data_IF_336071537020
#
_entry.id   IF_336071537020
#
_cell.length_a   1.000
_cell.length_b   1.000
_cell.length_c   1.000
_cell.angle_alpha   90.00
_cell.angle_beta   90.00
_cell.angle_gamma   90.00
#
_symmetry.space_group_name_H-M   'P 1'
#
loop_
_entity.id
_entity.type
_entity.pdbx_description
1 polymer ?
#
# COMPACT_ATOMS: atom_id res chain seq x y z
N UNK A 1 -3.36 -5.59 18.36
CA UNK A 1 -4.12 -4.48 17.49
C UNK A 1 -3.96 -5.41 16.05
N UNK A 2 -4.80 -5.34 15.11
CA UNK A 2 -4.69 -6.15 14.10
C UNK A 2 -4.59 -4.65 13.02
N UNK A 3 -3.66 -4.63 12.37
CA UNK A 3 -3.08 -3.40 11.15
C UNK A 3 -3.87 -3.95 10.19
N UNK A 4 -4.57 -3.26 9.84
CA UNK A 4 -5.10 -2.85 8.40
C UNK A 4 -4.13 -2.00 7.58
N UNK A 5 -3.81 -1.85 6.48
CA UNK A 5 -2.93 -1.16 5.65
C UNK A 5 -3.68 -0.93 4.28
N UNK A 6 -4.33 0.46 4.05
CA UNK A 6 -5.34 0.76 2.77
C UNK A 6 -4.26 2.14 2.47
N UNK A 7 -3.19 2.21 1.72
CA UNK A 7 -2.36 3.81 1.60
C UNK A 7 -2.08 3.92 0.21
N UNK A 8 -2.44 4.90 -0.86
CA UNK A 8 -1.42 5.84 -1.96
C UNK A 8 -0.66 6.74 -1.72
N UNK A 9 0.33 6.34 -2.12
CA UNK A 9 1.44 6.83 -1.74
C UNK A 9 2.17 7.64 -3.64
N UNK A 10 2.34 8.60 -3.30
CA UNK A 10 2.43 9.44 -4.59
C UNK A 10 4.23 10.33 -4.46
N UNK A 11 4.82 10.18 -5.59
CA UNK A 11 6.25 10.92 -5.02
C UNK A 11 6.00 12.14 -5.84
N UNK A 12 7.23 12.67 -5.39
CA UNK A 12 7.65 14.70 -6.10
C UNK A 12 6.49 15.51 -5.98
N UNK A 13 5.90 14.91 -4.59
CA UNK A 13 4.99 16.04 -3.90
C UNK A 13 4.98 17.30 -3.71
N UNK A 14 4.86 18.49 -4.52
CA UNK A 14 4.45 19.68 -4.05
C UNK A 14 4.02 20.38 -2.77
N UNK A 15 5.10 20.59 -2.33
CA UNK A 15 4.77 20.79 -0.39
C UNK A 15 3.91 22.18 -0.82
N UNK A 16 3.78 22.87 -1.56
CA UNK A 16 3.50 24.48 -1.76
C UNK A 16 1.55 24.24 -2.11
N UNK A 17 1.07 23.03 -2.83
CA UNK A 17 0.07 22.31 -3.10
C UNK A 17 -0.70 22.52 -1.32
N UNK A 18 -2.01 23.30 -1.54
CA UNK A 18 -2.77 22.67 -0.64
C UNK A 18 -3.47 21.43 -0.09
N UNK A 19 -4.08 20.71 0.73
CA UNK A 19 -4.52 19.50 0.86
C UNK A 19 -5.80 19.99 -0.07
N UNK A 20 -6.97 21.02 0.24
CA UNK A 20 -7.71 21.03 -0.58
C UNK A 20 -7.74 21.15 -2.01
N UNK A 21 -6.38 21.66 -2.17
CA UNK A 21 -6.64 22.09 -3.57
C UNK A 21 -6.17 20.41 -4.25
N UNK A 22 -5.41 19.36 -3.87
CA UNK A 22 -4.82 18.32 -4.29
C UNK A 22 -6.45 17.91 -4.69
N UNK A 23 -7.29 17.40 -3.65
CA UNK A 23 -8.59 16.81 -3.12
C UNK A 23 -9.06 17.66 -4.30
N UNK A 24 -9.49 18.57 -4.44
CA UNK A 24 -10.02 19.21 -5.87
C UNK A 24 -10.03 18.67 -7.09
N UNK A 25 -8.10 18.62 -7.38
CA UNK A 25 -7.48 18.10 -8.74
C UNK A 25 -8.32 16.54 -8.55
N UNK A 26 -8.40 16.35 -7.85
CA UNK A 26 -8.61 14.61 -7.67
C UNK A 26 -9.79 14.17 -7.88
N UNK A 27 -11.22 15.27 -7.82
CA UNK A 27 -12.25 15.56 -7.78
C UNK A 27 -13.10 14.47 -6.77
N UNK A 28 -12.04 15.09 -5.17
CA UNK A 28 -12.85 14.74 -4.36
C UNK A 28 -12.81 15.58 -3.09
N UNK A 29 -13.67 16.84 -3.92
CA UNK A 29 -14.22 18.19 -2.80
C UNK A 29 -15.26 17.92 -2.12
N UNK A 30 -16.12 16.69 -2.62
CA UNK A 30 -16.98 16.58 -1.53
C UNK A 30 -16.40 15.87 -0.08
N UNK A 31 -15.20 15.73 0.38
CA UNK A 31 -14.46 15.97 1.56
C UNK A 31 -14.45 17.28 2.07
N UNK A 32 -14.73 17.35 3.69
CA UNK A 32 -14.49 18.55 4.56
C UNK A 32 -13.37 17.99 5.45
N UNK A 33 -12.50 19.20 6.06
CA UNK A 33 -11.67 18.99 7.06
C UNK A 33 -12.14 18.87 8.42
N UNK A 34 -12.01 17.71 8.68
CA UNK A 34 -12.70 17.58 10.05
C UNK A 34 -11.99 17.54 11.09
N UNK A 35 -10.56 17.58 11.05
CA UNK A 35 -9.59 17.04 12.31
C UNK A 35 -8.53 16.90 11.94
N UNK A 36 -7.72 15.94 12.77
CA UNK A 36 -5.68 16.04 12.32
C UNK A 36 -5.62 15.05 13.45
N UNK A 37 -4.66 13.53 12.60
CA UNK A 37 -3.83 12.32 13.51
C UNK A 37 -2.76 12.10 12.92
N UNK A 38 -2.19 11.49 13.60
CA UNK A 38 -1.11 10.89 12.81
C UNK A 38 -1.40 9.52 11.77
N UNK A 39 -0.21 9.60 10.88
CA UNK A 39 -0.22 8.60 10.12
C UNK A 39 -0.56 6.60 10.67
N UNK A 40 0.17 6.43 11.81
CA UNK A 40 -0.38 5.29 12.98
C UNK A 40 -2.00 5.15 12.99
N UNK A 41 -2.11 6.73 13.23
CA UNK A 41 -3.44 6.10 13.93
C UNK A 41 -4.98 6.41 12.79
N UNK A 42 -4.31 6.57 11.76
CA UNK A 42 -4.98 7.12 10.76
C UNK A 42 -5.38 5.21 9.89
N UNK A 43 -4.25 4.57 10.09
CA UNK A 43 -3.96 3.44 9.27
C UNK A 43 -4.92 2.25 10.38
N UNK A 44 -5.73 2.76 11.35
CA UNK A 44 -6.57 1.79 11.79
C UNK A 44 -8.25 1.95 11.63
N UNK A 45 -8.38 3.02 10.36
CA UNK A 45 -9.46 3.68 10.26
C UNK A 45 -9.72 3.94 8.57
N UNK A 46 -10.65 2.58 8.35
CA UNK A 46 -10.70 2.30 6.83
C UNK A 46 -12.10 2.64 6.53
N UNK A 47 -12.75 3.46 6.99
CA UNK A 47 -14.12 4.37 6.84
C UNK A 47 -14.30 4.44 5.25
N UNK A 48 -15.21 4.00 4.88
CA UNK A 48 -15.36 4.62 3.32
C UNK A 48 -15.98 6.53 2.89
N UNK A 49 -16.10 6.79 4.09
CA UNK A 49 -16.07 8.38 4.45
C UNK A 49 -15.47 8.78 4.72
N UNK A 50 -13.96 8.14 5.18
CA UNK A 50 -13.00 9.35 6.01
C UNK A 50 -12.09 8.90 4.87
N UNK A 51 -11.09 10.58 5.13
CA UNK A 51 -9.72 9.87 3.94
C UNK A 51 -8.84 11.23 4.87
N UNK A 52 -7.69 10.74 5.05
CA UNK A 52 -6.61 10.97 5.96
C UNK A 52 -5.55 11.46 5.03
N UNK A 53 -4.83 12.49 4.45
CA UNK A 53 -4.01 12.99 3.72
C UNK A 53 -2.59 13.69 4.71
N UNK A 54 -1.55 13.17 4.71
CA UNK A 54 -0.28 14.13 4.81
C UNK A 54 0.50 13.99 3.77
N UNK A 55 1.75 14.19 3.87
CA UNK A 55 2.94 14.07 3.40
C UNK A 55 4.45 13.91 4.28
N UNK A 56 5.15 13.11 3.77
CA UNK A 56 6.57 12.65 4.04
C UNK A 56 7.77 12.64 3.25
N UNK A 57 8.91 13.01 3.17
CA UNK A 57 9.66 13.06 2.50
C UNK A 57 9.44 13.78 0.95
N UNK A 58 8.66 14.69 0.35
CA UNK A 58 7.93 14.93 -0.96
C UNK A 58 7.21 13.73 -1.45
N UNK A 59 6.68 12.51 -0.27
CA UNK A 59 5.25 11.88 -0.83
C UNK A 59 4.25 12.24 -0.32
N UNK A 60 3.38 12.55 -1.06
CA UNK A 60 1.91 12.73 -0.66
C UNK A 60 1.25 11.52 -0.34
N UNK A 61 0.60 10.94 1.00
CA UNK A 61 0.16 9.91 2.08
C UNK A 61 -1.47 9.96 1.90
N UNK A 62 -1.62 9.09 0.95
CA UNK A 62 -3.74 9.34 1.63
C UNK A 62 -3.78 7.59 1.95
N UNK A 63 -4.42 8.02 3.09
CA UNK A 63 -4.89 6.56 3.69
C UNK A 63 -6.71 6.82 3.44
N UNK A 64 -7.37 5.89 2.53
CA UNK A 64 -8.56 5.67 2.35
C UNK A 64 -8.78 4.83 1.72
N UNK A 65 -9.54 3.29 2.03
CA UNK A 65 -9.73 2.16 1.77
C UNK A 65 -9.94 2.07 -0.38
N UNK A 66 -11.19 2.67 -0.09
CA UNK A 66 -11.97 2.62 -1.50
C UNK A 66 -10.81 3.40 -2.31
N UNK A 67 -9.74 4.45 -2.48
CA UNK A 67 -9.22 4.70 -2.53
C UNK A 67 -8.41 3.57 -3.36
N UNK A 68 -7.55 3.29 -2.62
CA UNK A 68 -6.40 1.98 -2.68
C UNK A 68 -6.86 1.46 -3.29
N UNK A 69 -7.82 0.43 -3.44
CA UNK A 69 -8.70 -0.61 -4.16
C UNK A 69 -9.10 0.18 -5.23
N UNK A 70 -9.61 1.12 -5.51
CA UNK A 70 -9.71 1.24 -6.76
C UNK A 70 -8.50 1.64 -8.61
N UNK A 71 -7.37 1.52 -7.38
CA UNK A 71 -6.14 0.98 -8.24
C UNK A 71 -6.13 -0.32 -8.66
N UNK A 72 -7.15 -1.19 -8.06
CA UNK A 72 -6.97 -2.75 -7.87
C UNK A 72 -7.67 -3.69 -9.54
N UNK A 73 -7.41 -2.86 -10.84
CA UNK A 73 -7.89 -3.49 -12.12
C UNK A 73 -7.53 -3.38 -13.01
N UNK A 74 -7.65 -4.06 -13.92
CA UNK A 74 -6.78 -4.54 -14.99
C UNK A 74 -7.01 -3.56 -15.79
N UNK A 75 -8.16 -2.92 -16.11
CA UNK A 75 -8.68 -1.67 -16.98
C UNK A 75 -8.66 -0.56 -15.64
N UNK A 76 -7.75 0.55 -16.30
CA UNK A 76 -7.73 2.11 -15.14
C UNK A 76 -8.32 2.30 -15.13
N UNK A 77 -9.16 2.85 -13.74
CA UNK A 77 -10.23 2.93 -13.40
C UNK A 77 -10.42 4.93 -13.44
N UNK A 78 -12.06 5.22 -13.41
CA UNK A 78 -11.81 6.71 -13.15
C UNK A 78 -10.52 7.08 -12.31
N UNK A 79 -10.82 6.83 -11.24
CA UNK A 79 -9.83 6.96 -9.90
C UNK A 79 -8.27 6.53 -10.41
N UNK A 80 -8.01 5.81 -10.89
CA UNK A 80 -6.22 5.62 -11.52
C UNK A 80 -5.74 6.59 -12.36
N UNK A 81 -7.22 6.71 -13.63
CA UNK A 81 -6.87 7.94 -14.44
C UNK A 81 -6.44 9.37 -14.31
N UNK A 82 -7.33 9.73 -13.20
CA UNK A 82 -7.53 11.18 -12.50
C UNK A 82 -5.78 11.16 -11.81
N UNK A 83 -6.00 9.96 -11.01
CA UNK A 83 -4.46 10.04 -10.19
C UNK A 83 -2.84 10.50 -11.23
N UNK A 84 -2.65 9.82 -12.51
CA UNK A 84 -2.21 9.47 -13.37
C UNK A 84 -2.03 11.32 -13.97
N UNK A 85 -3.32 11.55 -14.45
CA UNK A 85 -3.44 12.93 -15.18
C UNK A 85 -3.18 14.35 -14.22
N UNK A 86 -2.94 13.98 -12.93
CA UNK A 86 -2.82 14.64 -11.81
C UNK A 86 -1.81 15.17 -11.37
N UNK A 87 -0.72 13.37 -11.26
CA UNK A 87 0.65 13.43 -11.01
C UNK A 87 1.31 12.29 -11.91
N UNK A 88 1.23 13.29 -13.94
CA UNK A 88 1.75 12.14 -14.68
C UNK A 88 3.46 11.98 -14.79
N UNK A 89 4.23 12.37 -13.70
CA UNK A 89 5.45 12.37 -13.69
C UNK A 89 5.59 11.69 -12.14
N UNK A 90 5.42 11.51 -11.22
CA UNK A 90 5.10 10.91 -10.01
C UNK A 90 4.64 8.92 -10.06
N UNK A 91 5.60 8.26 -9.25
CA UNK A 91 5.42 6.88 -8.79
C UNK A 91 4.14 7.10 -8.31
N UNK A 92 3.08 6.37 -8.70
CA UNK A 92 2.18 6.30 -7.59
C UNK A 92 1.66 4.54 -7.13
N UNK A 93 1.69 4.18 -6.03
CA UNK A 93 1.76 3.41 -5.44
C UNK A 93 0.46 2.94 -4.43
N UNK A 94 -0.16 1.81 -4.68
CA UNK A 94 -1.24 1.52 -3.86
C UNK A 94 -0.70 0.53 -2.84
N UNK A 95 -1.03 0.18 -1.64
CA UNK A 95 -0.32 -0.75 -0.62
C UNK A 95 -1.61 -0.85 0.01
N UNK A 96 -1.70 -2.05 0.02
CA UNK A 96 -2.86 -3.06 1.42
C UNK A 96 -2.06 -4.02 1.70
N UNK A 97 -2.48 -4.22 3.31
CA UNK A 97 -1.86 -5.08 4.23
C UNK A 97 -2.72 -5.25 5.26
N UNK A 98 -3.30 -6.95 4.95
CA UNK A 98 -4.06 -7.17 6.42
C UNK A 98 -3.46 -8.18 7.03
N UNK A 99 -2.81 -7.60 9.19
CA UNK A 99 -1.84 -8.35 9.66
C UNK A 99 -2.95 -10.11 9.75
N UNK A 100 -4.21 -10.19 10.00
CA UNK A 100 -5.04 -10.78 10.40
C UNK A 100 -5.12 -11.90 9.21
N UNK A 101 -5.94 -11.58 8.06
CA UNK A 101 -5.24 -12.34 7.10
C UNK A 101 -4.27 -12.61 6.33
N UNK A 102 -3.02 -12.03 6.58
CA UNK A 102 -1.90 -12.05 5.96
C UNK A 102 -2.25 -11.28 4.79
N UNK A 103 -3.26 -10.85 4.25
CA UNK A 103 -3.42 -10.66 3.37
C UNK A 103 -2.32 -9.65 2.74
N UNK A 104 -1.94 -9.58 1.55
CA UNK A 104 -0.97 -8.51 0.85
C UNK A 104 -1.52 -7.78 -0.57
N UNK A 105 -1.14 -6.71 -1.02
CA UNK A 105 -2.05 -6.23 -2.30
C UNK A 105 -0.80 -4.96 -2.40
N UNK A 106 -0.33 -4.74 -3.61
CA UNK A 106 0.51 -3.78 -3.76
C UNK A 106 0.12 -3.03 -5.64
N UNK A 107 -0.29 -2.03 -5.92
CA UNK A 107 0.01 -1.53 -7.45
C UNK A 107 0.84 -0.59 -7.44
N UNK A 108 1.80 -0.90 -8.86
CA UNK A 108 2.87 -0.03 -8.86
C UNK A 108 2.52 0.85 -10.25
N UNK A 109 2.64 2.10 -10.00
CA UNK A 109 2.18 2.55 -11.68
C UNK A 109 3.58 3.74 -11.49
N UNK A 110 4.10 3.90 -12.70
CA UNK A 110 5.29 4.56 -12.84
C UNK A 110 5.31 5.35 -14.58
N UNK A 111 5.16 6.87 -15.18
CA UNK A 111 5.29 7.37 -15.92
C UNK A 111 3.90 7.12 -16.40
N UNK A 112 2.67 7.16 -15.88
CA UNK A 112 1.35 6.93 -16.05
C UNK A 112 0.87 5.50 -16.30
N UNK A 113 1.47 4.69 -16.42
CA UNK A 113 1.55 3.36 -16.85
C UNK A 113 1.39 2.06 -15.11
N UNK A 114 0.12 1.64 -15.29
CA UNK A 114 0.79 0.50 -14.23
C UNK A 114 1.51 -0.88 -14.93
N UNK A 115 2.63 -0.50 -13.62
CA UNK A 115 3.93 -1.77 -14.35
C UNK A 115 4.12 -3.20 -13.28
N UNK A 116 2.58 -3.35 -12.17
CA UNK A 116 3.11 -4.10 -11.53
C UNK A 116 1.94 -4.06 -10.90
N UNK A 117 1.02 -4.99 -10.38
CA UNK A 117 -0.06 -5.34 -9.59
C UNK A 117 -0.17 -6.65 -9.38
N UNK A 118 0.32 -6.95 -7.68
CA UNK A 118 0.39 -8.34 -6.83
C UNK A 118 -0.72 -7.97 -5.89
N UNK A 119 -1.33 -9.60 -6.07
CA UNK A 119 -2.33 -9.93 -4.66
C UNK A 119 -2.37 -11.12 -3.97
N UNK A 120 -2.42 -11.44 -2.84
CA UNK A 120 -2.19 -12.52 -2.31
C UNK A 120 -2.97 -12.86 -0.87
N UNK A 121 -2.25 -13.88 -0.18
CA UNK A 121 -2.62 -13.86 1.21
C UNK A 121 -1.56 -15.12 1.50
N UNK A 122 -1.87 -15.77 2.60
CA UNK A 122 -0.96 -17.17 3.08
C UNK A 122 -0.95 -18.42 2.42
N UNK A 123 -2.49 -18.16 1.42
CA UNK A 123 -2.66 -18.84 0.85
C UNK A 123 -2.48 -18.71 -0.58
N UNK A 124 -1.61 -18.18 -0.84
CA UNK A 124 -0.86 -17.87 -2.27
C UNK A 124 -1.29 -16.67 -3.22
N UNK A 125 -0.70 -16.76 -4.29
CA UNK A 125 -0.90 -14.87 -5.00
C UNK A 125 -2.37 -15.67 -6.22
N UNK A 126 -3.16 -14.52 -5.82
CA UNK A 126 -4.49 -14.51 -6.80
C UNK A 126 -4.54 -14.09 -7.97
N UNK A 127 -3.43 -12.62 -8.12
CA UNK A 127 -3.19 -11.39 -8.73
C UNK A 127 -2.05 -11.03 -9.22
N UNK A 128 -1.42 -11.61 -10.51
CA UNK A 128 -0.09 -11.84 -10.77
C UNK A 128 -0.04 -10.36 -11.77
N UNK A 129 0.57 -9.24 -12.51
CA UNK A 129 0.26 -8.70 -13.26
C UNK A 129 1.26 -7.54 -13.78
N UNK A 130 1.70 -7.80 -14.28
CA UNK A 130 3.18 -7.38 -14.86
C UNK A 130 4.85 -7.78 -14.68
N UNK A 131 5.69 -6.79 -15.36
CA UNK A 131 6.47 -7.83 -14.56
C UNK A 131 7.28 -7.48 -13.54
N UNK A 132 7.86 -8.48 -13.09
CA UNK A 132 8.27 -8.66 -11.74
C UNK A 132 9.27 -7.49 -11.30
N UNK A 133 9.00 -6.24 -10.47
CA UNK A 133 9.95 -5.55 -9.54
C UNK A 133 10.92 -6.35 -8.88
N UNK A 134 12.33 -5.11 -9.50
CA UNK A 134 13.29 -6.00 -8.92
C UNK A 134 13.82 -5.80 -7.65
N UNK A 135 13.07 -5.30 -6.64
CA UNK A 135 12.38 -5.81 -5.23
C UNK A 135 12.06 -7.52 -5.34
N UNK A 136 11.05 -7.28 -5.41
CA UNK A 136 10.62 -8.57 -5.67
C UNK A 136 11.68 -10.16 -6.00
N UNK A 137 12.13 -9.64 -7.18
CA UNK A 137 13.68 -10.58 -7.24
C UNK A 137 14.34 -11.01 -6.21
N UNK A 138 14.99 -9.44 -5.83
CA UNK A 138 15.32 -9.46 -4.63
C UNK A 138 15.23 -10.61 -3.40
N UNK A 139 13.54 -10.18 -2.64
CA UNK A 139 12.81 -10.93 -2.17
C UNK A 139 13.03 -12.21 -2.18
N UNK A 140 12.82 -13.10 -3.28
CA UNK A 140 12.74 -14.38 -3.84
C UNK A 140 14.18 -14.99 -3.62
N UNK A 141 14.85 -14.45 -3.52
CA UNK A 141 16.14 -14.94 -3.86
C UNK A 141 16.84 -15.06 -2.35
N UNK A 142 16.02 -14.12 -1.07
CA UNK A 142 16.38 -14.43 0.33
C UNK A 142 15.57 -15.54 0.69
N UNK A 143 16.24 -16.26 1.91
CA UNK A 143 16.18 -16.92 2.36
C UNK A 143 14.95 -16.56 3.52
N UNK A 144 13.48 -16.53 3.70
CA UNK A 144 12.61 -16.07 4.58
C UNK A 144 12.03 -16.92 5.78
N UNK A 145 12.02 -18.01 5.71
CA UNK A 145 12.46 -18.94 6.45
C UNK A 145 13.36 -19.72 6.98
N UNK A 146 13.84 -20.26 8.01
CA UNK A 146 14.80 -21.28 8.64
C UNK A 146 14.80 -22.72 7.94
N UNK A 147 15.65 -23.50 7.85
CA UNK A 147 15.58 -25.02 7.61
C UNK A 147 14.97 -25.59 8.90
N UNK A 148 14.97 -24.86 9.96
CA UNK A 148 14.36 -25.72 11.25
C UNK A 148 12.60 -25.42 11.12
N UNK A 149 12.43 -24.06 11.17
CA UNK A 149 10.89 -24.26 10.31
C UNK A 149 10.22 -24.35 9.15
N UNK A 150 11.32 -24.60 8.30
CA UNK A 150 10.68 -25.14 7.11
C UNK A 150 10.23 -26.86 7.30
N UNK A 151 11.54 -27.67 7.54
CA UNK A 151 11.02 -29.11 8.64
C UNK A 151 9.72 -28.98 8.86
N UNK A 152 9.66 -27.97 10.61
CA UNK A 152 8.32 -28.00 11.26
C UNK A 152 7.22 -28.21 9.91
N UNK A 153 7.12 -27.23 8.80
CA UNK A 153 6.25 -27.06 8.01
C UNK A 153 6.09 -28.37 7.33
N UNK A 154 7.02 -28.44 6.69
CA UNK A 154 6.76 -29.85 6.19
C UNK A 154 6.33 -31.21 6.62
N UNK A 155 6.76 -31.05 7.95
CA UNK A 155 5.79 -32.37 9.11
C UNK A 155 4.80 -31.83 8.98
N UNK A 156 4.19 -30.54 9.00
CA UNK A 156 2.69 -30.49 9.42
C UNK A 156 1.73 -30.52 8.47
N UNK A 157 2.50 -30.00 7.02
CA UNK A 157 1.40 -29.50 6.08
C UNK A 157 2.03 -30.40 4.67
N UNK A 158 1.08 -30.17 4.00
CA UNK A 158 2.03 -30.99 2.50
C UNK A 158 2.45 -30.00 1.90
N UNK A 159 3.63 -30.43 0.90
CA UNK A 159 4.46 -29.81 0.45
C UNK A 159 3.98 -28.75 -0.32
N UNK A 160 2.97 -28.29 -1.35
CA UNK A 160 2.55 -27.50 -1.78
C UNK A 160 1.93 -26.22 -1.54
N UNK A 161 1.42 -26.86 -0.24
CA UNK A 161 0.48 -25.43 0.93
C UNK A 161 1.53 -25.10 1.12
N UNK A 162 2.97 -25.35 2.13
CA UNK A 162 4.19 -25.03 2.19
C UNK A 162 4.93 -24.13 1.70
N UNK A 163 4.86 -24.52 -0.11
CA UNK A 163 5.12 -23.04 -0.94
C UNK A 163 4.22 -22.15 -1.00
N UNK A 164 3.13 -22.12 -1.17
CA UNK A 164 2.09 -21.20 -1.42
C UNK A 164 1.79 -20.77 0.18
N UNK A 165 2.36 -21.11 1.32
CA UNK A 165 2.75 -20.23 2.61
C UNK A 165 3.85 -19.34 2.17
N UNK A 166 4.82 -19.71 1.70
CA UNK A 166 6.29 -19.36 1.82
C UNK A 166 5.94 -17.78 1.04
N UNK A 167 5.38 -18.34 -0.26
CA UNK A 167 4.91 -17.34 -1.28
C UNK A 167 4.54 -15.79 -0.77
N UNK A 168 3.25 -16.72 -0.07
CA UNK A 168 2.39 -15.53 0.93
C UNK A 168 3.28 -14.58 1.91
N UNK A 169 4.71 -14.99 2.72
CA UNK A 169 5.43 -14.52 3.26
C UNK A 169 5.86 -13.65 2.70
N UNK A 170 6.58 -14.18 1.40
CA UNK A 170 7.54 -13.61 0.42
C UNK A 170 6.32 -11.76 -0.19
N UNK A 171 4.76 -12.51 -0.20
CA UNK A 171 4.07 -11.02 -0.29
C UNK A 171 4.36 -9.79 0.33
N UNK A 172 4.04 -10.22 1.28
CA UNK A 172 4.01 -9.24 2.77
C UNK A 172 5.56 -8.88 2.78
N UNK A 173 6.30 -9.25 2.80
CA UNK A 173 7.96 -8.59 2.83
C UNK A 173 7.78 -7.75 1.22
N UNK A 174 7.69 -7.90 0.87
CA UNK A 174 7.42 -6.89 -0.45
C UNK A 174 6.73 -5.67 -0.24
N UNK A 175 5.54 -5.75 0.58
CA UNK A 175 4.79 -4.50 1.14
C UNK A 175 5.67 -3.60 1.80
N UNK A 176 6.18 -4.88 3.01
CA UNK A 176 6.69 -4.11 3.34
C UNK A 176 7.96 -2.97 2.98
N UNK A 177 8.56 -3.85 2.25
CA UNK A 177 9.84 -2.98 1.80
C UNK A 177 9.51 -1.82 0.48
N UNK A 178 8.13 -2.25 0.04
CA UNK A 178 8.00 -0.73 -0.79
C UNK A 178 7.47 0.13 -0.25
N UNK A 179 7.13 -0.21 1.13
CA UNK A 179 6.53 0.69 2.29
C UNK A 179 7.38 1.62 2.94
N UNK A 180 8.58 0.90 3.01
CA UNK A 180 10.07 1.70 3.26
C UNK A 180 11.01 1.85 2.45
N UNK A 181 11.05 1.59 1.18
CA UNK A 181 11.37 2.37 0.07
C UNK A 181 11.05 3.43 -0.63
N UNK A 182 9.43 4.07 -0.35
CA UNK A 182 8.56 5.09 -0.70
C UNK A 182 8.93 5.95 0.74
N UNK A 183 8.72 5.67 1.76
CA UNK A 183 8.79 6.36 2.92
C UNK A 183 9.96 5.76 4.07
N UNK A 184 11.20 6.36 3.50
CA UNK A 184 12.55 6.31 4.06
C UNK A 184 12.70 6.35 5.64
N UNK A 185 12.87 4.99 6.39
CA UNK A 185 13.37 6.13 7.82
C UNK A 185 11.73 5.80 8.86
N UNK A 186 10.36 5.36 8.15
CA UNK A 186 9.48 4.74 8.80
C UNK A 186 9.66 3.02 8.78
N UNK A 187 8.88 2.36 9.32
CA UNK A 187 8.60 0.95 9.78
C UNK A 187 7.27 0.92 9.53
N UNK A 188 6.87 -0.16 8.68
CA UNK A 188 5.56 -0.49 8.98
C UNK A 188 4.41 -1.15 9.98
N UNK A 189 5.81 -1.89 10.61
CA UNK A 189 5.75 -3.11 11.92
C UNK A 189 5.69 -1.70 13.23
N UNK A 190 6.50 -0.94 13.18
CA UNK A 190 6.31 0.15 13.89
C UNK A 190 5.87 1.49 13.63
N UNK A 191 4.79 1.92 12.98
CA UNK A 191 4.29 3.30 12.52
C UNK A 191 3.43 3.60 13.62
N UNK A 192 3.52 3.43 14.27
CA UNK A 192 2.82 3.38 16.28
C UNK A 192 3.85 4.44 16.87
N UNK A 193 4.97 4.23 16.62
CA UNK A 193 5.82 5.57 17.22
C UNK A 193 6.10 6.77 16.04
N UNK A 194 5.44 6.66 14.89
CA UNK A 194 5.59 7.48 13.60
C UNK A 194 4.58 8.75 14.04
N UNK A 195 4.97 10.33 13.92
CA UNK A 195 4.57 11.34 14.42
C UNK A 195 4.46 11.75 12.87
N UNK A 196 4.28 11.48 11.68
CA UNK A 196 3.71 11.63 10.78
C UNK A 196 2.34 12.09 10.68
N UNK A 197 2.02 13.40 10.31
CA UNK A 197 1.05 14.34 11.03
C UNK A 197 0.04 13.95 9.42
N UNK A 198 -0.90 13.46 9.95
CA UNK A 198 -2.24 13.36 8.87
C UNK A 198 -3.60 14.54 9.32
N UNK A 199 -4.26 15.00 8.26
CA UNK A 199 -5.33 15.99 8.02
C UNK A 199 -6.39 14.76 7.94
N UNK A 200 -7.69 14.55 8.40
CA UNK A 200 -8.85 14.33 8.68
C UNK A 200 -9.71 14.76 7.51
N UNK A 201 -9.96 14.18 6.77
CA UNK A 201 -11.39 14.56 5.93
C UNK A 201 -12.58 14.04 5.60
N UNK A 202 -13.87 14.02 6.34
CA UNK A 202 -14.78 13.21 5.81
C UNK A 202 -16.02 13.91 4.53
N UNK A 203 -16.03 12.84 4.62
CA UNK A 203 -17.55 12.84 2.97
C UNK A 203 -18.79 13.68 4.05
N UNK A 204 -19.32 14.60 3.12
CA UNK A 204 -20.73 14.96 3.25
C UNK A 204 -21.63 14.31 3.04
#
# INVERSE_FOLDING_TARGET
MSHNLALVLITNFDETDSYESVLQKLNLDTYKRTGQTTLSAATYDFFDNILWIGHYNRVLILVNGPLAFALQNTEASVTEKTLINVFPHSDIVSLNYGSTSTAYNYVVIQNGKKIRWKRGSQDGTTVDYGEELDIEKEITDEDIITPEDLEDLLNEEPEEDVKLRIEGMRGVRIVHTLFENYLPGLELWNISSDVVPMIEFTKK
#
